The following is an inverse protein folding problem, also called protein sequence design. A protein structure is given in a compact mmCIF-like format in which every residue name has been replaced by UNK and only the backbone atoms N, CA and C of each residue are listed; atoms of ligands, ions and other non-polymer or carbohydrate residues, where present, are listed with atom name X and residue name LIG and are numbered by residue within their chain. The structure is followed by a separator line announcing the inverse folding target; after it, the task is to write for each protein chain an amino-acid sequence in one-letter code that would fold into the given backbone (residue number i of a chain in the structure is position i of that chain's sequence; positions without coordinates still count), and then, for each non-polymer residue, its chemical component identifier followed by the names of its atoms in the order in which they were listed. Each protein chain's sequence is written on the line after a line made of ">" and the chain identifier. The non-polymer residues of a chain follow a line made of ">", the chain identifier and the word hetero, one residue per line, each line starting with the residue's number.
data_IF_729719352746
#
_entry.id   IF_729719352746
#
_cell.length_a   1.000
_cell.length_b   1.000
_cell.length_c   1.000
_cell.angle_alpha   90.00
_cell.angle_beta   90.00
_cell.angle_gamma   90.00
#
_symmetry.space_group_name_H-M   'P 1'
#
loop_
_entity.id
_entity.type
_entity.pdbx_description
1 polymer ?
#
# COMPACT_ATOMS: atom_id res chain seq x y z
N UNK A 1 80.10 -65.68 -28.84
CA UNK A 1 79.80 -65.92 -27.23
C UNK A 1 79.31 -64.15 -26.70
N UNK A 2 78.42 -64.05 -26.03
CA UNK A 2 76.78 -64.21 -26.32
C UNK A 2 75.85 -63.74 -25.19
N UNK A 3 74.92 -63.32 -25.49
CA UNK A 3 73.97 -62.35 -24.55
C UNK A 3 74.28 -61.32 -24.43
N UNK A 4 73.53 -60.40 -23.81
CA UNK A 4 71.93 -59.97 -24.13
C UNK A 4 71.29 -58.51 -23.64
N UNK A 5 70.64 -57.77 -23.88
CA UNK A 5 69.31 -57.13 -23.25
C UNK A 5 69.14 -56.52 -22.05
N UNK A 6 68.21 -55.40 -21.97
CA UNK A 6 67.87 -55.06 -20.43
C UNK A 6 68.69 -53.26 -20.65
N UNK A 7 67.22 -52.32 -19.74
CA UNK A 7 66.19 -52.19 -19.74
C UNK A 7 65.74 -50.59 -19.26
N UNK A 8 64.31 -50.02 -19.50
CA UNK A 8 64.08 -48.82 -19.22
C UNK A 8 63.73 -47.58 -19.91
N UNK A 9 62.42 -47.74 -20.11
CA UNK A 9 61.27 -47.62 -19.34
C UNK A 9 60.73 -45.84 -18.82
N UNK A 10 60.32 -45.36 -19.93
CA UNK A 10 59.06 -44.29 -19.11
C UNK A 10 59.36 -43.05 -18.80
N UNK A 11 59.01 -42.23 -19.60
CA UNK A 11 58.57 -40.75 -19.55
C UNK A 11 58.19 -39.51 -20.71
N UNK A 12 56.82 -40.23 -20.77
CA UNK A 12 56.27 -39.19 -21.83
C UNK A 12 56.07 -38.01 -21.58
N UNK A 13 56.10 -36.60 -22.15
CA UNK A 13 56.04 -35.53 -21.25
C UNK A 13 56.76 -34.48 -22.34
N UNK A 14 55.97 -33.90 -23.28
CA UNK A 14 55.77 -32.87 -23.47
C UNK A 14 56.28 -31.83 -23.57
N UNK A 15 56.49 -31.13 -24.97
CA UNK A 15 57.20 -30.03 -24.76
C UNK A 15 56.38 -28.92 -24.54
N UNK A 16 56.22 -28.42 -23.36
CA UNK A 16 55.52 -27.75 -22.57
C UNK A 16 55.99 -26.28 -23.61
N UNK A 17 55.28 -26.28 -24.50
CA UNK A 17 55.42 -24.40 -25.54
C UNK A 17 54.77 -23.94 -24.17
N UNK A 18 55.34 -22.78 -23.78
CA UNK A 18 54.50 -21.80 -22.60
C UNK A 18 53.83 -21.02 -23.51
N UNK A 19 52.87 -21.52 -23.87
CA UNK A 19 51.94 -20.21 -24.54
C UNK A 19 51.20 -19.34 -23.98
N UNK A 20 51.68 -17.76 -23.92
CA UNK A 20 50.82 -17.55 -23.15
C UNK A 20 49.33 -17.83 -23.27
N UNK A 21 48.68 -17.88 -21.98
CA UNK A 21 47.66 -17.85 -21.67
C UNK A 21 46.94 -16.81 -21.69
N UNK A 22 46.40 -16.22 -23.15
CA UNK A 22 45.47 -14.70 -23.23
C UNK A 22 44.41 -15.71 -22.55
N UNK A 23 44.71 -15.24 -21.38
CA UNK A 23 42.92 -14.71 -20.50
C UNK A 23 42.05 -14.00 -21.48
N UNK A 24 41.07 -14.21 -22.16
CA UNK A 24 40.30 -13.44 -22.56
C UNK A 24 39.14 -12.97 -21.57
N UNK A 25 39.88 -12.02 -20.65
CA UNK A 25 38.83 -11.64 -19.32
C UNK A 25 38.18 -10.50 -20.07
N UNK A 26 36.70 -10.96 -20.19
CA UNK A 26 35.93 -10.22 -20.74
C UNK A 26 34.98 -9.48 -19.51
N UNK A 27 35.30 -8.26 -19.22
CA UNK A 27 34.63 -7.45 -18.43
C UNK A 27 33.49 -6.77 -18.19
N UNK A 28 32.37 -6.67 -18.03
CA UNK A 28 31.33 -5.38 -18.50
C UNK A 28 31.35 -5.03 -17.29
N UNK A 29 30.96 -3.46 -17.37
CA UNK A 29 30.12 -2.45 -15.89
C UNK A 29 29.54 -1.97 -16.81
N UNK A 30 28.37 -2.05 -15.91
CA UNK A 30 27.07 -1.98 -16.03
C UNK A 30 27.06 -0.79 -14.87
N UNK A 31 26.05 0.36 -15.45
CA UNK A 31 26.42 1.25 -15.01
C UNK A 31 24.26 1.70 -14.49
N UNK A 32 24.82 1.40 -12.94
CA UNK A 32 23.35 1.58 -12.22
C UNK A 32 23.38 2.91 -11.21
N UNK A 33 22.49 3.47 -11.26
CA UNK A 33 21.96 5.30 -10.71
C UNK A 33 20.51 4.76 -10.36
N UNK A 34 20.41 5.11 -8.78
CA UNK A 34 18.56 5.91 -8.56
C UNK A 34 18.96 6.78 -8.02
N UNK A 35 17.65 7.48 -8.01
CA UNK A 35 17.30 9.14 -7.16
C UNK A 35 16.19 8.36 -5.98
N UNK A 36 16.62 9.09 -4.34
CA UNK A 36 15.76 8.49 -3.86
C UNK A 36 14.91 9.73 -2.89
N UNK A 37 13.64 9.35 -3.50
CA UNK A 37 12.79 10.51 -2.72
C UNK A 37 11.62 9.98 -1.62
N UNK A 38 10.79 10.84 -1.20
CA UNK A 38 10.19 10.86 -0.25
C UNK A 38 8.41 10.72 -0.73
N UNK A 39 7.86 9.34 -0.05
CA UNK A 39 6.68 8.97 -0.91
C UNK A 39 5.46 10.16 0.45
N UNK A 40 6.00 10.56 0.93
CA UNK A 40 4.94 11.48 1.84
C UNK A 40 5.81 13.37 2.20
N UNK A 41 4.56 13.93 2.68
CA UNK A 41 4.88 15.26 3.02
C UNK A 41 4.00 15.49 4.00
N UNK A 42 4.72 15.95 5.34
CA UNK A 42 4.00 16.62 6.83
C UNK A 42 4.30 17.53 6.57
N UNK A 43 2.83 18.36 6.70
CA UNK A 43 2.94 19.51 6.72
C UNK A 43 2.86 20.44 8.19
N UNK A 44 2.27 19.48 9.36
CA UNK A 44 2.39 19.71 10.42
C UNK A 44 3.52 19.35 11.03
N UNK A 45 4.68 20.29 11.96
CA UNK A 45 5.82 19.96 12.30
C UNK A 45 5.70 19.85 13.58
N UNK A 46 4.47 20.32 14.10
CA UNK A 46 4.77 20.51 15.74
C UNK A 46 3.51 20.80 16.20
N UNK A 47 2.67 20.04 17.48
CA UNK A 47 1.38 20.29 17.80
C UNK A 47 1.49 20.64 19.41
N UNK A 48 1.42 22.10 19.38
CA UNK A 48 1.31 22.67 21.33
C UNK A 48 -0.43 23.27 21.15
N UNK A 49 -0.48 21.99 22.60
CA UNK A 49 -1.61 22.60 22.80
C UNK A 49 -1.55 23.50 24.48
N UNK A 50 -0.67 23.83 24.76
CA UNK A 50 -0.45 25.01 25.64
C UNK A 50 -0.31 24.72 27.15
N UNK A 51 -1.01 25.67 27.89
CA UNK A 51 -1.64 25.01 29.63
C UNK A 51 -3.12 24.63 29.09
N UNK A 52 -3.08 23.62 29.98
CA UNK A 52 -4.91 22.88 29.16
C UNK A 52 -5.16 22.46 30.72
N UNK A 53 -6.59 22.22 31.28
CA UNK A 53 -7.06 22.22 32.33
C UNK A 53 -8.07 20.50 32.28
N UNK A 54 -7.86 20.17 33.85
CA UNK A 54 -8.77 18.37 33.72
C UNK A 54 -9.89 18.54 32.72
N UNK A 55 -10.17 17.65 32.45
CA UNK A 55 -11.35 17.17 31.26
C UNK A 55 -11.76 18.35 30.29
N UNK A 56 -10.57 18.87 30.28
CA UNK A 56 -10.61 19.60 28.78
C UNK A 56 -10.45 18.90 27.18
N UNK A 57 -11.30 18.71 26.74
CA UNK A 57 -11.05 18.41 25.06
C UNK A 57 -10.30 19.62 23.92
N UNK A 58 -9.46 18.97 23.38
CA UNK A 58 -8.46 20.15 22.27
C UNK A 58 -8.65 19.41 21.32
N UNK A 59 -8.59 19.80 20.40
CA UNK A 59 -8.38 19.74 18.67
C UNK A 59 -7.44 20.46 18.04
N UNK A 60 -6.76 19.37 17.10
CA UNK A 60 -5.26 19.96 16.61
C UNK A 60 -4.61 18.95 15.59
N UNK A 61 -4.91 19.60 14.15
CA UNK A 61 -4.89 19.18 12.83
C UNK A 61 -2.99 18.33 12.63
N UNK A 62 -3.63 17.48 11.76
CA UNK A 62 -1.89 16.52 11.07
C UNK A 62 -2.46 16.11 9.85
N UNK A 63 -2.06 16.91 9.02
CA UNK A 63 -2.02 16.87 7.46
C UNK A 63 -0.84 15.85 7.07
N UNK A 64 -1.26 15.13 6.55
CA UNK A 64 -0.23 14.03 5.57
C UNK A 64 -0.69 14.18 4.10
N UNK A 65 -0.33 14.24 3.04
CA UNK A 65 -0.35 14.09 2.09
C UNK A 65 1.21 13.56 1.07
N UNK A 66 0.53 13.30 0.04
CA UNK A 66 1.39 12.59 -1.08
C UNK A 66 2.58 14.17 -1.53
N UNK A 67 4.01 13.34 -1.52
CA UNK A 67 4.69 14.57 -1.42
C UNK A 67 4.95 14.79 -3.13
N UNK A 68 5.33 16.05 -3.23
CA UNK A 68 5.39 16.61 -5.20
C UNK A 68 6.42 15.22 -5.89
N UNK A 69 7.37 14.99 -5.33
CA UNK A 69 8.23 13.57 -6.04
C UNK A 69 7.25 12.15 -6.44
N UNK A 70 6.52 11.96 -5.55
CA UNK A 70 5.65 10.62 -5.42
C UNK A 70 4.62 11.34 -6.63
N UNK A 71 3.86 12.16 -5.97
CA UNK A 71 2.67 12.61 -7.34
C UNK A 71 3.09 12.80 -8.84
N UNK A 72 4.68 13.41 -9.14
CA UNK A 72 5.02 13.28 -10.41
C UNK A 72 5.65 12.00 -10.64
N UNK A 73 5.34 10.71 -10.14
CA UNK A 73 5.83 9.47 -10.81
C UNK A 73 4.70 8.38 -10.98
N UNK A 74 4.56 8.63 -12.55
CA UNK A 74 3.73 7.45 -12.93
C UNK A 74 3.76 6.11 -12.32
N UNK A 75 4.82 5.40 -12.30
CA UNK A 75 5.02 3.75 -12.07
C UNK A 75 4.14 3.95 -10.56
N UNK A 76 4.05 4.67 -9.67
CA UNK A 76 3.37 4.32 -8.15
C UNK A 76 1.95 4.91 -8.39
N UNK A 77 0.94 4.27 -7.13
CA UNK A 77 -0.18 4.57 -7.05
C UNK A 77 -0.82 5.20 -5.37
N UNK A 78 -0.36 4.41 -4.50
CA UNK A 78 -0.89 4.01 -3.05
C UNK A 78 0.47 4.03 -2.27
N UNK A 79 0.11 5.03 -1.18
CA UNK A 79 1.39 4.82 -0.70
C UNK A 79 0.28 4.58 0.90
N UNK A 80 0.96 3.04 1.64
CA UNK A 80 0.30 3.23 3.30
C UNK A 80 1.31 3.58 4.44
N UNK A 81 1.02 3.82 5.26
CA UNK A 81 1.23 4.73 6.08
C UNK A 81 0.74 3.93 7.32
N UNK A 82 1.50 3.83 8.60
CA UNK A 82 1.10 4.38 10.16
C UNK A 82 1.39 5.57 11.21
N UNK A 83 0.50 5.93 12.01
CA UNK A 83 0.85 6.85 12.96
C UNK A 83 0.94 6.32 13.99
N UNK A 84 2.28 6.56 14.76
CA UNK A 84 2.47 5.51 16.02
C UNK A 84 2.69 7.02 16.87
N UNK A 85 3.05 6.12 18.17
CA UNK A 85 3.24 7.16 18.85
C UNK A 85 4.64 6.62 20.07
N UNK A 86 4.81 7.39 20.54
CA UNK A 86 6.20 7.25 21.61
C UNK A 86 6.31 8.12 22.78
N UNK A 87 7.34 7.50 23.79
CA UNK A 87 7.07 9.14 24.65
C UNK A 87 7.92 10.27 24.42
N UNK A 88 8.05 11.12 24.51
CA UNK A 88 8.86 12.56 24.51
C UNK A 88 9.86 12.42 25.79
N UNK A 89 11.36 12.99 25.22
CA UNK A 89 12.35 13.19 25.80
C UNK A 89 12.41 14.86 26.42
N UNK A 90 13.07 14.93 27.14
CA UNK A 90 13.51 16.17 27.32
C UNK A 90 14.72 16.90 28.22
N UNK A 91 15.38 17.80 28.14
CA UNK A 91 16.59 17.71 28.94
C UNK A 91 16.11 18.45 30.27
N UNK A 92 16.04 17.83 31.26
CA UNK A 92 15.24 19.50 32.72
C UNK A 92 15.95 20.27 32.65
N UNK A 93 15.80 21.46 33.50
CA UNK A 93 16.22 22.11 33.63
C UNK A 93 16.61 22.61 35.25
N UNK A 94 18.08 22.35 35.64
CA UNK A 94 18.12 21.95 37.50
C UNK A 94 17.33 23.25 38.21
N UNK A 95 16.59 22.87 38.86
CA UNK A 95 16.12 23.45 40.29
C UNK A 95 15.06 24.82 39.62
N UNK A 96 14.20 23.94 38.86
CA UNK A 96 12.98 24.13 38.17
C UNK A 96 11.83 23.33 39.13
N UNK A 97 11.24 24.11 39.41
CA UNK A 97 9.67 23.35 40.16
C UNK A 97 7.99 24.26 39.29
N UNK A 98 7.46 24.18 38.79
CA UNK A 98 7.23 22.56 37.72
C UNK A 98 8.68 22.13 36.90
N UNK A 99 8.97 20.96 36.48
CA UNK A 99 10.12 20.82 35.93
C UNK A 99 9.93 21.63 34.57
N UNK A 100 11.01 22.42 33.94
CA UNK A 100 11.22 22.95 32.83
C UNK A 100 12.28 22.17 31.97
N UNK A 101 12.25 22.10 30.52
CA UNK A 101 13.15 21.75 29.74
C UNK A 101 13.91 22.55 28.89
N UNK A 102 14.97 22.45 29.00
CA UNK A 102 15.74 23.63 27.58
C UNK A 102 15.62 22.91 26.34
N UNK A 103 15.32 21.91 26.17
CA UNK A 103 15.73 21.29 25.05
C UNK A 103 14.75 19.52 25.18
N UNK A 104 14.20 19.13 23.60
CA UNK A 104 13.76 17.89 23.28
C UNK A 104 14.70 16.89 22.91
N UNK A 105 14.70 16.08 23.33
CA UNK A 105 15.46 14.38 22.42
C UNK A 105 14.90 14.10 22.30
N UNK A 106 15.12 12.57 21.18
CA UNK A 106 15.01 11.52 20.48
C UNK A 106 15.13 10.27 21.62
N UNK A 107 13.93 9.51 21.59
CA UNK A 107 13.26 8.11 22.08
C UNK A 107 14.21 6.81 20.83
N UNK A 108 14.86 6.39 21.75
CA UNK A 108 15.21 5.19 21.09
C UNK A 108 15.05 3.90 21.76
N UNK A 109 15.15 2.31 21.24
CA UNK A 109 14.79 1.22 21.74
C UNK A 109 15.73 0.57 22.43
N UNK A 110 15.72 0.24 23.82
CA UNK A 110 16.80 -0.63 24.33
C UNK A 110 16.03 -1.94 24.90
N UNK A 111 16.22 -2.90 24.89
CA UNK A 111 15.87 -3.92 25.56
C UNK A 111 14.38 -4.26 26.02
N UNK A 112 13.74 -3.58 24.61
CA UNK A 112 12.04 -3.59 24.61
C UNK A 112 11.57 -2.77 25.03
N UNK A 113 12.58 -1.94 25.75
CA UNK A 113 11.91 -0.56 26.56
C UNK A 113 12.61 0.94 25.30
N UNK A 114 11.52 1.76 25.72
CA UNK A 114 12.35 3.58 24.93
C UNK A 114 13.03 3.90 26.22
N UNK A 115 14.17 4.56 25.49
CA UNK A 115 15.38 5.31 26.70
C UNK A 115 15.60 6.31 25.46
N UNK A 116 15.80 7.67 26.69
CA UNK A 116 16.40 8.96 25.61
C UNK A 116 17.93 8.65 25.20
N UNK A 117 17.84 8.59 23.57
CA UNK A 117 19.64 8.69 22.83
C UNK A 117 20.27 9.47 23.54
N UNK A 118 19.22 11.28 24.09
CA UNK A 118 20.38 12.17 24.26
C UNK A 118 20.96 12.17 25.97
N UNK A 119 22.11 12.60 26.04
CA UNK A 119 22.62 12.26 27.43
C UNK A 119 21.97 13.40 28.21
N UNK A 120 21.46 12.96 29.74
CA UNK A 120 20.95 13.66 30.36
C UNK A 120 19.29 14.18 30.47
N UNK A 121 19.05 13.83 28.71
CA UNK A 121 17.75 13.78 28.90
C UNK A 121 16.92 12.14 29.81
N UNK A 122 15.53 12.80 29.99
CA UNK A 122 14.51 11.86 30.85
C UNK A 122 13.55 12.35 30.08
N UNK A 123 12.62 11.15 30.56
CA UNK A 123 11.10 10.54 29.52
C UNK A 123 10.39 11.38 30.36
N UNK A 124 9.59 12.20 29.54
CA UNK A 124 8.71 13.30 30.50
C UNK A 124 7.16 12.78 31.22
N UNK A 125 6.24 12.70 31.36
CA UNK A 125 4.87 12.39 31.93
C UNK A 125 4.47 12.07 30.70
N UNK A 126 4.10 10.99 30.81
CA UNK A 126 3.47 10.13 29.41
C UNK A 126 2.19 10.64 28.80
N UNK A 127 1.95 11.98 27.35
CA UNK A 127 1.24 11.91 27.24
C UNK A 127 0.17 11.56 26.38
N UNK A 128 0.89 10.05 25.40
CA UNK A 128 0.43 9.29 24.46
C UNK A 128 -0.87 8.49 24.51
N UNK A 129 -1.62 8.43 26.43
CA UNK A 129 -2.89 7.62 26.15
C UNK A 129 -3.84 8.34 25.74
N UNK A 130 -3.69 9.56 25.90
CA UNK A 130 -4.64 10.92 25.87
C UNK A 130 -4.77 11.41 24.44
N UNK A 131 -4.15 11.29 23.49
CA UNK A 131 -4.38 11.62 22.35
C UNK A 131 -4.98 10.73 21.45
N UNK A 132 -6.20 10.97 20.87
CA UNK A 132 -6.92 10.11 19.60
C UNK A 132 -6.13 10.73 18.42
N UNK A 133 -6.29 9.88 17.61
CA UNK A 133 -5.80 9.92 16.13
C UNK A 133 -7.44 9.76 14.91
N UNK A 134 -8.60 10.90 14.92
CA UNK A 134 -9.38 10.25 14.22
C UNK A 134 -9.35 10.80 12.57
N UNK A 135 -9.74 10.15 11.50
CA UNK A 135 -9.24 10.60 10.18
C UNK A 135 -10.39 11.65 9.83
N UNK A 136 -10.35 12.18 8.77
CA UNK A 136 -11.20 12.74 7.94
C UNK A 136 -12.48 12.16 7.68
N UNK A 137 -12.29 10.78 7.22
CA UNK A 137 -13.14 9.96 6.65
C UNK A 137 -13.00 9.95 4.92
N UNK A 138 -12.38 10.45 4.58
CA UNK A 138 -11.87 10.33 3.30
C UNK A 138 -11.17 8.95 2.62
N UNK A 139 -11.29 8.49 1.40
CA UNK A 139 -12.81 8.48 0.70
C UNK A 139 -13.36 8.17 1.32
N UNK A 140 -15.26 8.38 1.37
CA UNK A 140 -16.20 7.68 1.73
C UNK A 140 -16.47 6.25 1.54
N UNK A 141 -16.53 5.06 2.37
CA UNK A 141 -16.84 5.21 3.73
C UNK A 141 -15.79 5.84 4.90
N UNK A 142 -14.63 6.35 3.85
CA UNK A 142 -13.21 5.97 4.89
C UNK A 142 -11.98 4.65 4.28
N UNK A 143 -11.36 4.90 4.05
CA UNK A 143 -9.76 4.00 4.29
C UNK A 143 -8.88 4.03 5.34
N UNK A 144 -9.10 4.88 6.50
CA UNK A 144 -7.84 5.28 7.46
C UNK A 144 -8.33 4.64 8.74
N UNK A 145 -7.79 4.04 9.62
CA UNK A 145 -8.10 3.77 10.97
C UNK A 145 -8.22 5.12 12.05
N UNK A 146 -8.65 4.65 12.62
CA UNK A 146 -9.19 5.54 14.29
C UNK A 146 -8.81 4.83 15.48
N UNK A 147 -8.25 6.17 16.36
CA UNK A 147 -8.15 5.32 18.12
C UNK A 147 -8.76 6.79 18.83
N UNK A 148 -9.17 6.31 19.99
CA UNK A 148 -9.56 6.83 20.89
C UNK A 148 -8.74 7.04 21.67
N UNK A 149 -9.07 8.49 22.57
CA UNK A 149 -7.80 8.49 23.94
C UNK A 149 -8.11 7.25 24.75
N UNK A 150 -7.84 7.46 26.14
CA UNK A 150 -7.77 6.42 27.29
C UNK A 150 -7.35 4.99 26.24
N UNK A 151 -5.88 4.79 25.44
CA UNK A 151 -5.58 3.64 25.50
C UNK A 151 -4.02 3.18 25.90
N UNK A 152 -3.76 1.82 25.70
CA UNK A 152 -2.39 1.43 26.20
C UNK A 152 -2.04 1.80 27.89
N UNK A 153 -1.05 1.95 28.23
CA UNK A 153 -0.80 2.70 29.54
C UNK A 153 -0.10 3.70 29.58
N UNK A 154 -0.90 3.97 30.81
CA UNK A 154 -0.13 5.42 31.20
C UNK A 154 1.18 5.62 31.81
N UNK A 155 1.86 4.62 32.12
CA UNK A 155 3.13 4.68 32.49
C UNK A 155 4.06 3.58 32.13
N UNK A 156 5.24 3.83 31.39
CA UNK A 156 6.28 2.23 31.06
C UNK A 156 5.84 2.10 29.76
N UNK A 157 4.80 3.15 28.65
CA UNK A 157 4.77 2.60 27.55
C UNK A 157 6.33 1.92 26.52
N UNK A 158 5.95 0.87 26.08
CA UNK A 158 6.87 -0.11 25.37
C UNK A 158 6.63 0.61 23.68
N UNK A 159 7.80 0.11 22.98
CA UNK A 159 7.58 -0.38 21.59
C UNK A 159 6.40 -1.24 21.18
N UNK A 160 6.22 -2.34 21.90
CA UNK A 160 4.70 -3.34 21.81
C UNK A 160 3.75 -2.55 21.23
N UNK A 161 3.18 -1.16 22.78
CA UNK A 161 2.23 -0.89 22.96
C UNK A 161 2.30 0.52 21.75
N UNK A 162 3.37 0.86 21.29
CA UNK A 162 3.17 1.59 20.71
C UNK A 162 2.59 0.87 19.13
N UNK A 163 2.76 -0.32 18.67
CA UNK A 163 2.00 -1.20 17.83
C UNK A 163 0.85 -1.55 17.71
N UNK A 164 0.72 -1.67 18.68
CA UNK A 164 -1.28 -2.18 19.10
C UNK A 164 -1.67 -1.29 19.38
N UNK A 165 -1.47 -0.09 19.21
CA UNK A 165 -1.95 1.71 19.50
C UNK A 165 -1.54 2.35 18.10
N UNK A 166 -0.98 1.67 17.60
CA UNK A 166 -0.63 2.48 15.84
C UNK A 166 -2.39 2.68 15.22
N UNK A 167 -2.48 3.68 14.37
CA UNK A 167 -3.23 3.87 13.69
C UNK A 167 -2.94 3.73 12.06
N UNK A 168 -3.60 2.85 11.15
CA UNK A 168 -3.10 2.50 9.44
C UNK A 168 -3.74 4.23 8.95
N UNK A 169 -3.57 4.33 7.67
CA UNK A 169 -4.01 4.78 6.94
C UNK A 169 -3.21 4.83 5.56
N UNK A 170 -3.79 5.72 4.35
CA UNK A 170 -3.75 5.03 3.41
C UNK A 170 -4.21 6.42 2.21
N UNK A 171 -3.17 6.92 1.42
CA UNK A 171 -3.42 7.64 0.36
C UNK A 171 -2.99 6.50 -1.21
N UNK A 172 -3.90 7.49 -2.29
CA UNK A 172 -3.99 6.81 -3.29
C UNK A 172 -4.62 7.94 -4.52
N UNK A 173 -3.54 7.82 -5.57
CA UNK A 173 -3.60 8.72 -6.81
C UNK A 173 -4.95 8.29 -7.37
N UNK A 174 -5.26 6.90 -7.56
CA UNK A 174 -6.23 6.30 -8.40
C UNK A 174 -7.48 7.02 -7.86
N UNK A 175 -7.67 6.69 -6.46
CA UNK A 175 -8.74 7.43 -5.74
C UNK A 175 -8.60 8.33 -5.35
N UNK A 176 -7.75 9.44 -6.00
CA UNK A 176 -7.94 10.91 -5.66
C UNK A 176 -7.97 11.83 -4.04
N UNK A 177 -7.36 10.25 -3.99
CA UNK A 177 -6.99 10.42 -2.13
C UNK A 177 -5.71 10.71 -1.98
N UNK A 178 -5.65 12.26 -2.09
CA UNK A 178 -3.95 12.62 -2.12
C UNK A 178 -3.36 13.09 -0.98
N UNK A 179 -4.26 13.31 0.24
CA UNK A 179 -4.15 13.66 1.64
C UNK A 179 -4.96 13.69 2.79
N UNK A 180 -4.73 13.13 3.66
CA UNK A 180 -5.20 13.00 5.27
C UNK A 180 -5.20 14.13 6.31
N UNK A 181 -6.25 14.83 6.06
CA UNK A 181 -6.52 15.54 7.37
C UNK A 181 -6.74 15.14 9.00
N UNK A 182 -5.88 14.87 9.47
CA UNK A 182 -6.20 13.71 10.93
C UNK A 182 -6.77 15.13 11.76
N UNK A 183 -7.44 14.60 12.79
CA UNK A 183 -7.48 15.26 14.04
C UNK A 183 -6.98 14.43 15.25
N UNK A 184 -6.08 15.04 15.67
CA UNK A 184 -4.77 14.69 17.06
C UNK A 184 -5.94 15.93 18.27
N UNK A 185 -6.70 15.24 19.63
CA UNK A 185 -7.39 15.50 20.06
C UNK A 185 -6.80 14.81 21.28
N UNK A 186 -6.69 15.94 22.07
CA UNK A 186 -5.70 15.68 23.26
C UNK A 186 -7.41 16.33 24.52
N UNK A 187 -7.82 14.55 25.19
CA UNK A 187 -8.30 14.47 26.20
C UNK A 187 -7.95 14.69 27.35
N UNK A 188 -7.68 15.58 27.72
CA UNK A 188 -6.87 16.32 29.44
C UNK A 188 -7.51 15.07 30.37
N UNK A 189 -6.26 14.38 30.93
CA UNK A 189 -6.82 13.59 32.51
C UNK A 189 -6.88 14.55 33.45
N UNK A 190 -7.88 14.13 33.97
CA UNK A 190 -7.93 14.59 35.59
C UNK A 190 -7.17 13.44 36.78
N UNK A 191 -6.12 14.53 37.53
CA UNK A 191 -5.52 14.41 38.45
C UNK A 191 -6.09 12.95 39.79
N UNK A 192 -5.73 11.84 40.14
CA UNK A 192 -6.29 10.90 40.90
C UNK A 192 -6.93 11.59 42.08
N UNK A 193 -7.92 11.03 42.27
CA UNK A 193 -8.87 12.19 43.62
C UNK A 193 -9.36 13.41 43.19
N UNK A 194 -9.37 13.91 42.27
CA UNK A 194 -9.45 15.05 42.07
C UNK A 194 -10.24 14.92 40.39
N UNK A 195 -10.83 14.14 40.37
CA UNK A 195 -11.80 14.02 39.14
C UNK A 195 -12.85 14.50 39.12
N UNK A 196 -13.61 15.34 37.76
CA UNK A 196 -14.92 15.55 38.40
C UNK A 196 -15.96 14.19 39.28
N UNK A 197 -17.25 14.75 39.63
CA UNK A 197 -18.00 13.38 40.44
C UNK A 197 -18.74 12.72 39.22
N UNK A 198 -19.36 13.25 38.02
CA UNK A 198 -19.57 12.73 37.09
C UNK A 198 -18.61 11.07 36.59
N UNK A 199 -17.58 11.41 36.63
CA UNK A 199 -16.38 9.97 36.52
C UNK A 199 -16.37 10.10 35.43
N UNK A 200 -16.12 10.72 33.80
CA UNK A 200 -16.11 10.47 32.40
C UNK A 200 -14.41 9.99 32.44
N UNK A 201 -13.76 10.40 33.08
CA UNK A 201 -12.87 9.23 32.85
C UNK A 201 -12.07 8.11 33.89
N UNK A 202 -11.91 7.00 32.98
CA UNK A 202 -11.74 5.87 33.68
C UNK A 202 -10.92 5.86 34.38
N UNK A 203 -10.79 5.18 35.94
CA UNK A 203 -9.42 4.97 36.90
C UNK A 203 -8.53 4.83 36.58
N UNK A 204 -8.08 3.83 35.69
CA UNK A 204 -6.74 3.51 35.15
C UNK A 204 -6.43 4.80 34.05
N UNK A 205 -6.99 5.95 33.91
CA UNK A 205 -6.36 6.83 33.27
C UNK A 205 -6.52 8.05 33.79
N UNK A 206 -6.46 7.54 35.04
CA UNK A 206 -6.14 9.43 35.78
C UNK A 206 -4.92 9.17 36.14
N UNK A 207 -4.20 10.65 36.26
CA UNK A 207 -2.83 10.77 36.07
C UNK A 207 -2.66 10.69 37.72
N UNK A 208 -1.01 10.95 37.48
CA UNK A 208 -0.83 10.59 39.13
C UNK A 208 -0.49 11.94 39.42
N UNK A 209 -1.14 12.04 40.69
CA UNK A 209 -0.92 13.33 41.41
C UNK A 209 0.23 14.23 41.64
N UNK A 210 1.44 13.20 41.64
CA UNK A 210 2.95 13.78 41.87
C UNK A 210 3.12 14.32 40.66
N UNK A 211 2.74 14.53 39.33
CA UNK A 211 2.64 14.88 38.23
C UNK A 211 1.82 16.35 38.06
N UNK A 212 1.09 16.99 38.83
CA UNK A 212 0.40 18.08 38.79
C UNK A 212 1.42 19.29 38.50
N UNK A 213 0.89 20.33 37.33
CA UNK A 213 1.94 21.13 36.89
C UNK A 213 3.20 20.85 36.33
N UNK A 214 3.52 19.65 35.74
CA UNK A 214 4.36 18.91 35.11
C UNK A 214 4.46 19.29 33.68
N UNK A 215 4.82 19.14 32.70
CA UNK A 215 4.69 19.45 31.30
C UNK A 215 5.24 17.57 30.30
N UNK A 216 3.98 17.29 30.11
CA UNK A 216 3.73 15.77 29.45
C UNK A 216 4.11 16.16 27.67
N UNK A 217 4.37 14.47 27.50
CA UNK A 217 5.02 14.57 26.23
C UNK A 217 4.63 13.31 25.81
N UNK A 218 4.18 13.24 24.15
CA UNK A 218 4.49 12.03 23.61
C UNK A 218 4.75 12.80 22.28
N UNK A 219 5.55 12.07 21.26
CA UNK A 219 5.65 12.17 20.00
C UNK A 219 4.99 11.25 19.09
N UNK A 220 4.47 11.86 17.96
CA UNK A 220 3.78 11.14 16.50
C UNK A 220 4.65 10.82 15.70
N UNK A 221 5.09 9.62 15.52
CA UNK A 221 5.41 8.75 14.87
C UNK A 221 5.01 8.54 13.13
N UNK A 222 4.88 9.44 12.21
CA UNK A 222 4.16 8.93 10.63
C UNK A 222 5.70 7.96 10.16
N UNK A 223 5.12 6.79 9.73
CA UNK A 223 6.10 5.61 9.03
C UNK A 223 5.64 5.21 7.51
N UNK A 224 6.09 5.05 6.45
CA UNK A 224 5.45 4.72 5.45
C UNK A 224 5.52 2.90 5.59
N UNK A 225 4.57 1.92 5.15
CA UNK A 225 5.02 0.94 5.35
C UNK A 225 4.82 -0.23 3.98
N UNK A 226 4.15 0.51 3.13
CA UNK A 226 3.96 0.25 1.68
C UNK A 226 3.86 1.25 0.50
N UNK A 227 4.08 1.01 -0.72
CA UNK A 227 3.71 1.72 -1.77
C UNK A 227 3.61 0.89 -3.12
N UNK A 228 2.47 0.85 -3.40
CA UNK A 228 1.51 0.48 -4.74
C UNK A 228 2.11 0.52 -5.71
N UNK A 229 1.74 -0.01 -6.99
CA UNK A 229 2.19 0.28 -8.85
C UNK A 229 0.24 0.41 -9.11
N UNK A 230 0.29 1.71 -9.70
CA UNK A 230 -0.99 2.09 -10.15
C UNK A 230 -1.79 0.47 -10.44
N UNK A 231 -2.87 -0.10 -10.51
CA UNK A 231 -3.76 -1.08 -11.30
C UNK A 231 -3.47 -0.93 -12.71
N UNK A 232 -3.04 -2.26 -13.16
CA UNK A 232 -3.01 -2.26 -14.72
C UNK A 232 -4.43 -1.51 -15.41
N UNK A 233 -4.07 -0.63 -16.28
CA UNK A 233 -4.89 0.17 -17.43
C UNK A 233 -6.27 -1.10 -18.12
N UNK A 234 -6.96 -0.62 -18.22
CA UNK A 234 -8.40 -1.91 -18.64
C UNK A 234 -8.31 -2.15 -20.11
N UNK A 235 -8.22 -3.32 -20.78
CA UNK A 235 -8.25 -3.29 -22.28
C UNK A 235 -9.69 -2.95 -22.32
N UNK A 236 -10.09 -2.75 -23.68
CA UNK A 236 -11.25 -2.76 -24.39
C UNK A 236 -11.82 -3.78 -25.18
N UNK A 237 -12.79 -4.35 -24.81
CA UNK A 237 -13.34 -5.60 -25.58
C UNK A 237 -14.65 -4.95 -26.53
N UNK A 238 -15.27 -5.33 -28.20
CA UNK A 238 -15.95 -5.01 -28.51
C UNK A 238 -16.33 -6.73 -29.20
N UNK A 239 -17.72 -6.58 -28.91
CA UNK A 239 -18.79 -7.91 -29.76
C UNK A 239 -19.36 -7.16 -30.78
N UNK A 240 -19.52 -7.69 -31.91
CA UNK A 240 -19.71 -7.48 -32.99
C UNK A 240 -21.23 -8.83 -33.49
N UNK A 241 -22.35 -8.85 -33.29
CA UNK A 241 -23.10 -9.75 -33.30
C UNK A 241 -23.65 -9.57 -35.21
N UNK A 242 -23.38 -10.65 -36.18
CA UNK A 242 -23.34 -10.88 -37.36
C UNK A 242 -24.38 -12.17 -37.52
N UNK A 243 -25.99 -11.71 -38.49
CA UNK A 243 -26.95 -12.82 -38.44
C UNK A 243 -26.40 -13.02 -40.53
N UNK A 244 -25.98 -14.24 -40.41
CA UNK A 244 -25.52 -14.59 -41.72
C UNK A 244 -26.53 -15.57 -42.14
N UNK A 245 -26.48 -15.68 -43.38
CA UNK A 245 -27.62 -16.30 -44.06
C UNK A 245 -28.99 -16.69 -44.20
N UNK A 246 -29.42 -15.27 -45.18
CA UNK A 246 -31.33 -14.17 -44.64
C UNK A 246 -32.16 -14.59 -45.63
N UNK A 247 -31.98 -16.12 -45.95
CA UNK A 247 -33.21 -16.30 -46.77
C UNK A 247 -34.43 -16.96 -46.01
N UNK A 248 -35.54 -16.51 -45.98
CA UNK A 248 -36.60 -15.82 -44.66
C UNK A 248 -37.04 -15.97 -43.42
N UNK A 249 -36.11 -15.23 -42.46
CA UNK A 249 -35.81 -15.34 -41.54
C UNK A 249 -36.34 -13.89 -40.78
N UNK A 250 -36.92 -14.01 -39.59
CA UNK A 250 -37.02 -12.41 -38.98
C UNK A 250 -36.14 -12.25 -38.30
N UNK A 251 -35.27 -12.75 -37.40
CA UNK A 251 -34.29 -12.45 -36.63
C UNK A 251 -33.14 -11.04 -37.02
N UNK A 252 -33.34 -10.48 -35.80
CA UNK A 252 -31.89 -9.02 -35.62
C UNK A 252 -31.19 -9.55 -34.47
N UNK A 253 -30.32 -8.51 -34.42
CA UNK A 253 -29.57 -8.48 -33.48
C UNK A 253 -29.48 -8.19 -32.01
N UNK A 254 -30.87 -7.37 -31.95
CA UNK A 254 -31.67 -7.34 -30.48
C UNK A 254 -31.99 -8.78 -30.17
N UNK A 255 -32.35 -10.02 -30.77
CA UNK A 255 -32.42 -11.13 -30.69
C UNK A 255 -31.79 -11.67 -29.43
N UNK A 256 -30.54 -11.64 -29.66
CA UNK A 256 -29.49 -12.03 -28.82
C UNK A 256 -28.87 -10.95 -27.83
N UNK A 257 -28.66 -11.80 -26.17
CA UNK A 257 -28.59 -11.16 -25.54
C UNK A 257 -26.55 -11.82 -25.69
N UNK A 258 -25.50 -10.66 -25.44
CA UNK A 258 -23.76 -11.08 -26.27
C UNK A 258 -23.12 -10.44 -24.29
N UNK A 259 -22.69 -11.47 -24.09
CA UNK A 259 -21.75 -11.37 -22.59
C UNK A 259 -20.12 -11.52 -23.38
N UNK A 260 -19.26 -11.24 -22.39
CA UNK A 260 -18.06 -11.10 -21.35
C UNK A 260 -17.93 -11.62 -20.38
N UNK A 261 -17.65 -12.83 -20.31
CA UNK A 261 -17.87 -13.13 -18.86
C UNK A 261 -19.23 -13.22 -18.55
N UNK A 262 -19.78 -12.24 -17.13
CA UNK A 262 -20.43 -12.19 -16.79
C UNK A 262 -21.44 -11.20 -16.79
N UNK A 263 -21.16 -10.05 -17.74
CA UNK A 263 -21.24 -8.95 -17.89
C UNK A 263 -22.12 -8.22 -19.47
N UNK A 264 -23.16 -8.09 -19.23
CA UNK A 264 -24.19 -7.97 -20.53
C UNK A 264 -23.56 -6.76 -21.35
N UNK A 265 -23.07 -7.21 -22.42
CA UNK A 265 -22.41 -6.03 -23.98
C UNK A 265 -23.12 -6.01 -24.79
N UNK A 266 -23.38 -4.35 -25.07
CA UNK A 266 -24.00 -4.22 -26.76
C UNK A 266 -23.61 -4.79 -27.83
N UNK A 267 -24.01 -4.71 -29.07
CA UNK A 267 -23.31 -5.24 -30.56
C UNK A 267 -22.41 -4.23 -31.24
N UNK A 268 -21.35 -4.20 -31.40
CA UNK A 268 -20.59 -2.90 -31.80
C UNK A 268 -19.97 -1.88 -30.54
N UNK A 269 -20.29 -1.78 -29.60
CA UNK A 269 -20.07 -1.22 -28.48
C UNK A 269 -18.70 -1.69 -27.96
N UNK A 270 -17.73 -0.73 -27.80
CA UNK A 270 -16.49 -1.34 -26.84
C UNK A 270 -16.60 -0.79 -25.65
N UNK A 271 -16.94 -1.88 -24.77
CA UNK A 271 -16.71 -1.60 -23.37
C UNK A 271 -15.37 -2.06 -22.51
N UNK A 272 -15.06 -1.74 -21.38
CA UNK A 272 -14.18 -1.61 -20.76
C UNK A 272 -14.05 -3.30 -19.90
N UNK A 273 -12.86 -3.61 -19.55
CA UNK A 273 -12.19 -5.15 -18.83
C UNK A 273 -11.00 -4.79 -18.40
N UNK A 274 -10.85 -5.40 -16.69
CA UNK A 274 -9.45 -5.61 -16.46
C UNK A 274 -8.61 -6.45 -16.86
N UNK A 275 -7.67 -6.17 -16.81
CA UNK A 275 -6.66 -7.64 -17.48
C UNK A 275 -7.16 -9.13 -16.72
N UNK A 276 -7.12 -9.92 -17.91
CA UNK A 276 -7.74 -11.18 -17.06
C UNK A 276 -8.60 -12.57 -18.39
N UNK A 277 -9.06 -13.46 -18.21
CA UNK A 277 -9.13 -14.27 -19.38
C UNK A 277 -10.71 -13.86 -18.68
N UNK A 278 -11.43 -14.02 -19.99
CA UNK A 278 -13.21 -13.77 -20.48
C UNK A 278 -13.26 -15.30 -21.55
N UNK A 279 -14.74 -15.27 -21.37
CA UNK A 279 -15.56 -16.04 -22.32
C UNK A 279 -16.40 -14.98 -22.56
N UNK A 280 -16.45 -14.85 -24.14
CA UNK A 280 -17.54 -14.41 -25.45
C UNK A 280 -18.18 -15.34 -24.92
N UNK A 281 -19.73 -14.63 -25.50
CA UNK A 281 -20.68 -15.55 -25.68
C UNK A 281 -22.12 -14.69 -25.81
N UNK A 282 -22.97 -15.82 -25.97
CA UNK A 282 -24.45 -15.44 -26.35
C UNK A 282 -25.34 -16.04 -25.48
N UNK A 283 -26.39 -15.53 -25.19
CA UNK A 283 -27.62 -16.27 -25.03
C UNK A 283 -28.71 -15.68 -25.90
N UNK A 284 -29.81 -17.20 -26.93
CA UNK A 284 -30.76 -16.75 -27.27
C UNK A 284 -32.01 -16.46 -26.68
N UNK A 285 -32.56 -15.27 -27.06
CA UNK A 285 -33.93 -14.81 -26.75
C UNK A 285 -35.35 -15.65 -27.16
N UNK A 286 -35.01 -16.92 -26.89
CA UNK A 286 -36.43 -17.86 -27.32
C UNK A 286 -36.15 -18.44 -28.29
N UNK A 287 -34.92 -18.75 -29.36
CA UNK A 287 -35.11 -19.31 -30.53
C UNK A 287 -34.43 -21.01 -30.22
N UNK A 288 -35.06 -21.51 -31.07
CA UNK A 288 -34.68 -23.08 -31.03
C UNK A 288 -33.05 -23.04 -31.99
N UNK A 289 -32.27 -23.57 -31.01
CA UNK A 289 -30.62 -23.46 -31.00
C UNK A 289 -30.55 -24.73 -32.67
N UNK A 290 -31.61 -25.30 -32.87
CA UNK A 290 -31.15 -26.28 -33.72
C UNK A 290 -31.33 -25.68 -35.57
N UNK A 291 -31.86 -24.46 -35.70
CA UNK A 291 -31.97 -23.78 -36.96
C UNK A 291 -30.60 -22.90 -37.64
N UNK A 292 -29.90 -23.17 -36.26
CA UNK A 292 -28.57 -21.49 -36.42
C UNK A 292 -27.17 -22.78 -35.95
N UNK A 293 -26.16 -22.69 -36.69
CA UNK A 293 -25.00 -22.88 -35.92
C UNK A 293 -24.20 -21.74 -35.95
N UNK A 294 -23.58 -21.21 -35.01
CA UNK A 294 -22.97 -20.47 -33.84
C UNK A 294 -21.40 -20.35 -34.28
N UNK A 295 -20.63 -19.32 -34.65
CA UNK A 295 -19.01 -19.00 -34.70
C UNK A 295 -18.68 -18.03 -34.28
N UNK A 296 -17.75 -18.06 -33.47
CA UNK A 296 -16.88 -17.03 -32.48
C UNK A 296 -15.22 -17.05 -33.09
N UNK A 297 -15.37 -15.40 -33.29
CA UNK A 297 -14.30 -15.25 -33.60
C UNK A 297 -13.47 -13.78 -33.34
N UNK A 298 -12.59 -14.19 -31.77
CA UNK A 298 -12.09 -12.52 -31.49
C UNK A 298 -10.37 -12.53 -32.28
N UNK A 299 -10.57 -11.12 -32.73
CA UNK A 299 -9.10 -10.86 -33.06
C UNK A 299 -8.35 -10.22 -31.91
N UNK A 300 -7.06 -11.53 -31.33
CA UNK A 300 -6.43 -10.66 -30.15
C UNK A 300 -5.40 -10.40 -30.93
N UNK A 301 -5.03 -8.98 -31.56
CA UNK A 301 -3.61 -8.52 -32.52
C UNK A 301 -2.45 -9.69 -33.10
N UNK A 302 -2.48 -11.22 -33.18
CA UNK A 302 -1.59 -12.03 -33.11
C UNK A 302 -2.41 -13.01 -33.26
N UNK A 303 -3.68 -13.46 -32.74
CA UNK A 303 -4.13 -14.99 -32.96
C UNK A 303 -5.93 -14.84 -32.84
N UNK A 304 -6.17 -16.12 -34.08
CA UNK A 304 -7.79 -16.30 -33.87
C UNK A 304 -8.55 -16.79 -33.00
N UNK A 305 -8.71 -16.61 -31.94
CA UNK A 305 -9.53 -18.01 -30.78
C UNK A 305 -10.84 -18.25 -31.22
N UNK A 306 -11.48 -19.27 -31.91
CA UNK A 306 -12.35 -19.87 -32.47
C UNK A 306 -13.25 -20.29 -31.57
N UNK A 307 -12.57 -20.01 -29.82
CA UNK A 307 -13.55 -20.35 -29.10
C UNK A 307 -13.83 -19.83 -28.07
N UNK A 308 -14.14 -18.09 -28.42
CA UNK A 308 -14.85 -17.36 -27.71
C UNK A 308 -13.80 -17.06 -26.59
N UNK A 309 -13.01 -17.65 -25.67
CA UNK A 309 -11.75 -17.28 -24.89
C UNK A 309 -10.56 -16.11 -25.63
N UNK A 310 -11.27 -15.37 -24.23
CA UNK A 310 -10.03 -13.85 -24.39
C UNK A 310 -9.27 -14.31 -23.50
N UNK A 311 -8.25 -13.15 -23.53
CA UNK A 311 -7.31 -12.82 -22.67
C UNK A 311 -7.04 -11.85 -22.31
N UNK A 312 -7.62 -10.61 -21.69
CA UNK A 312 -7.14 -9.40 -22.73
C UNK A 312 -6.48 -8.45 -21.25
N UNK A 313 -5.24 -8.56 -22.04
CA UNK A 313 -3.91 -7.59 -21.58
C UNK A 313 -4.49 -6.39 -21.13
N UNK A 314 -3.10 -5.74 -20.69
CA UNK A 314 -3.41 -4.45 -20.04
C UNK A 314 -3.12 -3.26 -21.53
N UNK A 315 -4.46 -2.70 -21.39
CA UNK A 315 -4.50 -1.56 -22.44
C UNK A 315 -5.16 -2.29 -23.56
N UNK A 316 -4.56 -3.15 -23.95
CA UNK A 316 -4.97 -3.87 -25.22
C UNK A 316 -6.46 -3.84 -25.97
N UNK A 317 -6.66 -3.83 -27.12
CA UNK A 317 -8.21 -3.38 -27.69
C UNK A 317 -8.39 -4.98 -28.53
N UNK A 318 -9.71 -5.78 -28.23
CA UNK A 318 -9.73 -6.78 -28.83
C UNK A 318 -11.09 -6.84 -29.34
N UNK A 319 -11.18 -7.52 -30.82
CA UNK A 319 -12.60 -7.25 -31.25
C UNK A 319 -13.29 -8.75 -31.50
N UNK A 320 -14.41 -8.82 -31.31
CA UNK A 320 -14.52 -10.39 -31.10
C UNK A 320 -15.99 -9.85 -32.29
N UNK A 321 -16.34 -11.23 -33.13
CA UNK A 321 -17.24 -11.33 -34.04
C UNK A 321 -18.34 -12.59 -33.28
N UNK A 322 -19.44 -12.53 -32.95
CA UNK A 322 -20.23 -13.92 -33.23
C UNK A 322 -21.40 -14.06 -34.26
N UNK A 323 -20.87 -15.06 -35.08
CA UNK A 323 -21.77 -14.96 -36.38
C UNK A 323 -22.64 -16.05 -36.00
N UNK A 324 -24.24 -16.14 -36.04
CA UNK A 324 -25.32 -17.01 -36.68
C UNK A 324 -25.48 -17.32 -37.36
N UNK A 325 -25.40 -18.95 -38.53
CA UNK A 325 -25.49 -19.17 -39.78
C UNK A 325 -27.13 -19.80 -39.88
N UNK A 326 -27.99 -19.41 -40.69
CA UNK A 326 -29.06 -20.56 -40.67
C UNK A 326 -28.54 -21.94 -41.53
N UNK A 327 -28.89 -22.71 -40.84
CA UNK A 327 -28.73 -24.55 -41.07
C UNK A 327 -29.70 -24.58 -42.16
N UNK A 328 -29.22 -24.69 -43.47
CA UNK A 328 -30.66 -25.18 -44.93
C UNK A 328 -31.03 -26.45 -44.42
N UNK A 329 -32.81 -26.52 -43.83
CA UNK A 329 -33.74 -27.53 -43.46
C UNK A 329 -33.60 -28.57 -45.02
#
# INVERSE_FOLDING_TARGET
>A
MRKKILLGLGAAGTALAMLPLFAAFEAHVINVTATIENALQLRTTEIEYGTVFPEEKLDAPLVLALSSSFLAEDRVDDVEYVIRQKPKCGLPDPGTDPVQYSAFGRVTEVEGQFVCEDQGHVILPLLCPYLSKHPDGNPTPGNDGSLDAFHGPITGWSPEDTVENQVLGKLSKVAQDIADEWNIDLVVPCFKGSCAQDNVIPPQYQADPANEHEIFGCDLWVEVTGVSLPPPPPGTVTVTKVIADVTGTTLVVADFNLFVGAEAVASGVGESFAPGSYVVSETEAGIVDETYSTAISCDDDDFVVATGTITVESGEVISCTITNTEIPQ
#
